data_IF_727774327944
#
_entry.id   IF_727774327944
#
_cell.length_a   1.000
_cell.length_b   1.000
_cell.length_c   1.000
_cell.angle_alpha   90.00
_cell.angle_beta   90.00
_cell.angle_gamma   90.00
#
_symmetry.space_group_name_H-M   'P 1'
#
loop_
_entity.id
_entity.type
_entity.pdbx_description
1 polymer ?
#
# COMPACT_ATOMS: atom_id res chain seq x y z
N UNK A 1 -22.93 3.97 3.40
CA UNK A 1 -22.30 2.51 3.01
C UNK A 1 -22.99 1.85 2.49
N UNK A 2 -23.55 0.99 3.59
CA UNK A 2 -24.03 -0.39 3.62
C UNK A 2 -25.22 -0.48 2.45
N UNK A 3 -26.24 0.61 2.43
CA UNK A 3 -27.09 0.81 1.72
C UNK A 3 -26.62 1.03 0.21
N UNK A 4 -25.82 1.50 -0.44
CA UNK A 4 -25.08 2.06 -1.08
C UNK A 4 -24.41 0.82 -1.88
N UNK A 5 -23.86 -0.02 -1.11
CA UNK A 5 -22.87 -1.42 -1.62
C UNK A 5 -24.11 -2.31 -1.77
N UNK A 6 -25.07 -2.65 -1.24
CA UNK A 6 -26.15 -3.67 -0.82
C UNK A 6 -25.82 -4.93 -0.34
N UNK A 7 -24.74 -4.26 1.41
CA UNK A 7 -24.09 -5.24 1.98
C UNK A 7 -25.10 -5.57 3.13
N UNK A 8 -25.26 -6.15 4.56
CA UNK A 8 -25.35 -5.63 5.53
C UNK A 8 -24.93 -5.08 6.47
N UNK A 9 -25.52 -4.20 7.29
CA UNK A 9 -24.39 -3.62 8.28
C UNK A 9 -25.05 -3.89 9.69
N UNK A 10 -23.89 -4.52 10.89
CA UNK A 10 -24.34 -4.59 12.00
C UNK A 10 -23.15 -4.13 13.12
N UNK A 11 -23.71 -3.49 14.33
CA UNK A 11 -23.48 -2.90 14.98
C UNK A 11 -22.11 -4.42 16.26
N UNK A 12 -22.62 -5.10 15.60
CA UNK A 12 -22.26 -6.36 16.92
C UNK A 12 -21.20 -7.10 15.72
N UNK A 13 -19.83 -7.19 16.44
CA UNK A 13 -18.63 -7.83 15.45
C UNK A 13 -18.93 -9.35 15.57
N UNK A 14 -19.45 -9.76 16.50
CA UNK A 14 -19.41 -11.42 16.66
C UNK A 14 -20.12 -12.09 15.70
N UNK A 15 -21.56 -11.22 15.53
CA UNK A 15 -22.91 -11.72 14.93
C UNK A 15 -22.08 -11.51 13.18
N UNK A 16 -21.23 -10.11 12.83
CA UNK A 16 -21.23 -9.71 11.61
C UNK A 16 -19.97 -10.91 10.96
N UNK A 17 -19.19 -11.63 11.72
CA UNK A 17 -18.38 -12.62 11.30
C UNK A 17 -18.88 -14.20 10.95
N UNK A 18 -20.22 -15.01 11.34
CA UNK A 18 -20.56 -15.89 11.63
C UNK A 18 -21.03 -16.11 9.97
N UNK A 19 -20.49 -17.05 10.08
CA UNK A 19 -20.84 -18.45 8.80
C UNK A 19 -19.72 -17.51 7.25
N UNK A 20 -18.93 -16.35 7.90
CA UNK A 20 -18.03 -15.96 6.97
C UNK A 20 -16.95 -16.66 6.66
N UNK A 21 -16.61 -17.21 5.05
CA UNK A 21 -15.18 -17.11 4.74
C UNK A 21 -14.20 -16.73 5.08
N UNK A 22 -14.03 -15.38 5.03
CA UNK A 22 -12.82 -14.61 4.91
C UNK A 22 -14.06 -12.92 6.10
N UNK A 23 -12.72 -12.51 6.95
CA UNK A 23 -12.88 -11.85 7.97
C UNK A 23 -11.89 -10.73 7.47
N UNK A 24 -12.07 -9.34 7.30
CA UNK A 24 -11.13 -8.47 7.33
C UNK A 24 -11.20 -7.62 8.10
N UNK A 25 -9.99 -7.58 9.23
CA UNK A 25 -10.01 -6.49 10.13
C UNK A 25 -9.45 -5.44 9.75
N UNK A 26 -10.32 -3.96 9.73
CA UNK A 26 -10.10 -2.71 9.34
C UNK A 26 -10.21 -1.63 9.96
N UNK A 27 -9.86 -2.31 10.91
CA UNK A 27 -9.83 -1.00 12.30
C UNK A 27 -8.35 -0.52 12.66
N UNK A 28 -8.65 0.10 13.41
CA UNK A 28 -6.95 1.18 13.58
C UNK A 28 -6.06 0.30 14.62
N UNK A 29 -4.69 0.49 14.18
CA UNK A 29 -4.33 -0.93 14.95
C UNK A 29 -4.15 -1.30 16.08
N UNK A 30 -4.32 0.01 17.29
CA UNK A 30 -4.39 -0.58 18.50
C UNK A 30 -5.95 -0.90 18.78
N UNK A 31 -6.58 -1.34 17.95
CA UNK A 31 -8.04 -1.93 18.41
C UNK A 31 -7.96 -3.32 17.63
N UNK A 32 -6.98 -3.56 17.22
CA UNK A 32 -6.85 -4.98 16.28
C UNK A 32 -6.73 -6.30 16.81
N UNK A 33 -5.99 -6.29 18.34
CA UNK A 33 -5.81 -7.71 18.65
C UNK A 33 -7.05 -7.50 19.14
N UNK A 34 -8.00 -6.60 19.96
CA UNK A 34 -8.94 -6.36 20.77
C UNK A 34 -10.14 -7.14 19.85
N UNK A 35 -10.50 -6.37 18.70
CA UNK A 35 -11.22 -7.35 17.58
C UNK A 35 -11.07 -8.55 17.54
N UNK A 36 -9.82 -8.74 17.20
CA UNK A 36 -9.87 -10.18 16.80
C UNK A 36 -9.63 -11.18 18.39
N UNK A 37 -9.41 -10.89 19.27
CA UNK A 37 -10.17 -11.37 20.61
C UNK A 37 -11.71 -11.85 20.59
N UNK A 38 -12.01 -10.30 20.70
CA UNK A 38 -14.14 -10.51 20.42
C UNK A 38 -15.10 -11.23 19.79
N UNK A 39 -13.95 -11.65 18.55
CA UNK A 39 -14.37 -12.87 17.50
C UNK A 39 -14.42 -14.04 17.37
N UNK A 40 -13.34 -14.30 18.22
CA UNK A 40 -12.20 -15.59 18.17
C UNK A 40 -13.47 -17.10 18.04
N UNK A 41 -14.09 -16.70 19.34
CA UNK A 41 -15.41 -18.00 19.42
C UNK A 41 -16.48 -18.06 18.33
N UNK A 42 -16.83 -16.93 17.86
CA UNK A 42 -17.41 -16.79 16.62
C UNK A 42 -17.20 -17.29 15.17
N UNK A 43 -15.97 -17.56 14.92
CA UNK A 43 -15.06 -17.75 13.75
C UNK A 43 -15.09 -19.44 13.32
N UNK A 44 -15.78 -20.11 12.36
CA UNK A 44 -15.57 -21.04 11.91
C UNK A 44 -13.94 -21.02 12.21
N UNK A 45 -13.58 -23.01 11.94
CA UNK A 45 -12.29 -23.16 12.10
C UNK A 45 -11.55 -22.44 10.45
N UNK A 46 -12.10 -22.88 9.36
CA UNK A 46 -10.98 -22.93 8.59
C UNK A 46 -11.25 -21.00 8.22
N UNK A 47 -11.92 -19.92 8.71
CA UNK A 47 -11.68 -18.67 7.97
C UNK A 47 -10.70 -17.90 8.39
N UNK A 48 -10.46 -17.36 6.99
CA UNK A 48 -9.06 -16.69 6.56
C UNK A 48 -9.19 -15.24 7.61
N UNK A 49 -8.43 -14.86 8.53
CA UNK A 49 -8.26 -13.62 8.85
C UNK A 49 -7.47 -12.79 8.02
N UNK A 50 -7.58 -11.57 7.68
CA UNK A 50 -6.90 -10.62 6.70
C UNK A 50 -7.16 -9.51 7.92
N UNK A 51 -6.14 -8.64 7.85
CA UNK A 51 -5.84 -7.24 8.78
C UNK A 51 -5.13 -6.53 7.81
N UNK A 52 -5.24 -5.46 7.48
CA UNK A 52 -4.82 -3.96 6.90
C UNK A 52 -4.41 -3.38 7.82
N UNK A 53 -4.21 -3.50 9.05
CA UNK A 53 -4.03 -2.55 9.96
C UNK A 53 -2.58 -2.12 10.77
N UNK A 54 -1.76 -1.04 9.87
CA UNK A 54 -0.56 -0.87 10.11
C UNK A 54 0.16 -1.63 11.26
N UNK A 55 0.92 -2.08 11.47
CA UNK A 55 2.15 -2.14 12.17
C UNK A 55 1.64 -3.40 12.80
N UNK A 56 0.14 -4.26 12.86
CA UNK A 56 0.02 -5.34 13.72
C UNK A 56 0.92 -6.46 12.95
N UNK A 57 1.14 -7.58 14.01
CA UNK A 57 1.94 -8.39 13.13
C UNK A 57 0.79 -9.93 13.68
N UNK A 58 1.17 -10.80 11.93
CA UNK A 58 0.26 -12.13 12.46
C UNK A 58 0.50 -12.50 13.78
N UNK A 59 1.61 -12.42 14.69
CA UNK A 59 2.37 -13.30 15.40
C UNK A 59 1.25 -12.32 16.60
N UNK A 60 0.92 -11.39 16.97
CA UNK A 60 -0.30 -10.62 17.71
C UNK A 60 -1.75 -10.56 17.27
N UNK A 61 -1.75 -11.26 16.23
CA UNK A 61 -3.24 -11.47 15.71
C UNK A 61 -3.73 -13.28 15.83
N UNK A 62 -2.45 -13.90 15.73
CA UNK A 62 -2.48 -15.38 16.18
C UNK A 62 -2.79 -15.70 17.52
N UNK A 63 -1.91 -14.44 18.20
CA UNK A 63 -2.05 -14.65 19.97
C UNK A 63 -3.61 -14.61 20.28
N UNK A 64 -4.07 -12.98 19.65
CA UNK A 64 -5.46 -13.03 19.98
C UNK A 64 -6.15 -14.21 19.29
N UNK A 65 -6.24 -15.04 18.91
CA UNK A 65 -7.19 -15.76 17.98
C UNK A 65 -6.90 -17.22 18.81
N UNK A 66 -5.98 -17.53 19.28
CA UNK A 66 -4.96 -18.59 20.05
C UNK A 66 -6.02 -19.28 20.78
N UNK A 67 -7.12 -18.40 21.83
CA UNK A 67 -8.04 -19.50 23.00
C UNK A 67 -9.33 -20.36 22.37
N UNK A 68 -9.43 -20.00 20.90
CA UNK A 68 -10.55 -20.75 20.21
C UNK A 68 -10.03 -21.70 19.38
N UNK A 69 -8.53 -22.02 19.26
CA UNK A 69 -7.96 -22.80 18.34
C UNK A 69 -7.08 -22.34 17.28
N UNK A 70 -6.88 -20.89 17.56
CA UNK A 70 -5.88 -20.53 16.08
C UNK A 70 -6.91 -20.28 14.62
N UNK A 71 -6.50 -19.42 13.95
CA UNK A 71 -7.26 -19.20 12.23
C UNK A 71 -6.09 -19.05 11.80
N UNK A 72 -6.20 -19.30 10.37
CA UNK A 72 -5.44 -18.52 9.27
C UNK A 72 -5.16 -17.41 8.99
N UNK A 73 -3.82 -16.35 9.60
CA UNK A 73 -3.99 -15.01 9.44
C UNK A 73 -3.33 -14.60 7.92
N UNK A 74 -3.42 -13.16 7.52
CA UNK A 74 -2.84 -13.23 6.32
C UNK A 74 -2.99 -11.18 6.81
N UNK A 75 -1.79 -10.99 6.90
CA UNK A 75 -1.61 -9.69 6.20
C UNK A 75 -1.22 -8.79 5.66
N UNK A 76 -2.14 -8.00 5.01
CA UNK A 76 -2.23 -6.77 3.60
C UNK A 76 -2.13 -5.75 4.17
N UNK A 77 -1.16 -4.99 3.41
CA UNK A 77 -1.40 -3.21 3.38
C UNK A 77 -1.33 -3.26 2.19
N UNK A 78 -2.82 -2.35 1.42
CA UNK A 78 -3.23 -1.51 0.31
C UNK A 78 -3.08 -0.26 0.30
N UNK A 79 -3.06 0.27 -0.87
CA UNK A 79 -3.00 1.73 -1.14
C UNK A 79 -4.15 2.34 -1.15
N UNK A 80 -3.77 3.62 -1.10
CA UNK A 80 -5.26 4.33 -1.79
C UNK A 80 -5.65 4.02 -3.38
N UNK A 81 -4.41 4.36 -4.25
CA UNK A 81 -4.86 4.03 -5.95
C UNK A 81 -6.09 2.43 -6.36
N UNK A 82 -6.19 1.63 -5.24
CA UNK A 82 -7.40 0.93 -5.42
C UNK A 82 -8.69 1.08 -5.45
N UNK A 83 -8.45 2.61 -5.23
CA UNK A 83 -10.04 3.44 -5.59
C UNK A 83 -10.19 3.34 -7.28
N UNK A 84 -9.18 3.42 -7.83
CA UNK A 84 -9.29 3.41 -9.21
C UNK A 84 -8.75 2.19 -10.02
N UNK A 85 -8.78 1.05 -9.48
CA UNK A 85 -8.35 -0.40 -9.52
C UNK A 85 -7.08 -0.33 -10.08
N UNK A 86 -6.24 0.60 -9.42
CA UNK A 86 -4.88 0.53 -9.60
C UNK A 86 -4.10 0.39 -8.35
N UNK A 87 -4.42 -0.71 -7.62
CA UNK A 87 -3.91 -0.92 -5.77
C UNK A 87 -2.48 -1.04 -6.05
N UNK A 88 -1.73 -1.23 -4.82
CA UNK A 88 -0.72 -2.36 -4.85
C UNK A 88 -1.37 -2.74 -3.17
N UNK A 89 -1.20 -3.85 -3.25
CA UNK A 89 -1.31 -4.57 -1.65
C UNK A 89 0.25 -5.88 -1.86
N UNK A 90 0.24 -5.69 -0.33
CA UNK A 90 1.39 -6.03 0.16
C UNK A 90 0.64 -7.25 0.76
N UNK A 91 1.53 -8.39 0.86
CA UNK A 91 0.48 -9.47 1.61
C UNK A 91 2.02 -10.37 2.03
N UNK A 92 1.43 -11.13 3.50
CA UNK A 92 2.59 -11.72 3.61
C UNK A 92 1.67 -12.60 4.99
N UNK A 93 1.66 -13.80 4.53
CA UNK A 93 0.61 -14.80 5.06
C UNK A 93 1.57 -15.05 6.45
N UNK A 94 0.68 -15.66 7.50
CA UNK A 94 1.49 -16.16 8.78
C UNK A 94 2.23 -17.62 8.32
N UNK A 95 3.25 -18.14 8.99
CA UNK A 95 3.37 -19.16 9.04
C UNK A 95 2.57 -20.25 8.95
N UNK A 96 2.31 -21.48 8.52
CA UNK A 96 1.28 -22.06 8.30
C UNK A 96 -0.01 -22.09 7.67
N UNK A 97 -0.04 -20.16 7.06
CA UNK A 97 -0.85 -20.25 6.25
C UNK A 97 -1.26 -19.54 4.73
N UNK A 98 0.01 -20.55 4.16
CA UNK A 98 0.40 -20.09 3.18
C UNK A 98 -0.69 -20.29 2.00
N UNK A 99 -1.19 -21.53 2.24
CA UNK A 99 -2.75 -21.52 1.08
C UNK A 99 -3.85 -20.44 1.38
N UNK A 100 -3.69 -19.90 2.61
CA UNK A 100 -4.53 -18.73 2.61
C UNK A 100 -4.28 -17.63 1.83
N UNK A 101 -2.67 -17.29 2.11
CA UNK A 101 -2.22 -16.14 1.62
C UNK A 101 -2.85 -16.44 -0.37
N UNK A 102 -2.79 -17.64 -1.03
CA UNK A 102 -2.81 -18.01 -2.21
C UNK A 102 -4.38 -17.40 -2.36
N UNK A 103 -5.20 -17.58 -1.32
CA UNK A 103 -6.49 -17.09 -1.46
C UNK A 103 -6.89 -15.49 -1.52
N UNK A 104 -5.83 -15.18 -0.27
CA UNK A 104 -6.28 -13.47 -0.71
C UNK A 104 -5.39 -12.90 -1.53
N UNK A 105 -4.31 -13.12 -2.41
CA UNK A 105 -3.60 -12.92 -3.49
C UNK A 105 -4.71 -13.03 -4.48
N UNK A 106 -5.53 -14.21 -5.00
CA UNK A 106 -6.38 -14.47 -6.04
C UNK A 106 -7.53 -13.33 -5.61
N UNK A 107 -8.20 -13.21 -4.82
CA UNK A 107 -8.98 -11.92 -4.20
C UNK A 107 -8.60 -11.15 -4.29
N UNK A 108 -7.45 -10.46 -4.57
CA UNK A 108 -6.96 -8.75 -4.56
C UNK A 108 -6.55 -8.78 -5.92
N UNK A 109 -5.90 -9.76 -7.05
CA UNK A 109 -5.68 -9.12 -8.15
C UNK A 109 -6.50 -8.57 -8.96
N UNK A 110 -7.49 -8.97 -8.71
CA UNK A 110 -8.57 -7.83 -9.94
C UNK A 110 -8.62 -5.90 -9.27
N UNK A 111 -8.00 -6.06 -8.60
CA UNK A 111 -8.08 -4.94 -7.74
C UNK A 111 -6.12 -3.83 -7.70
N UNK A 112 -5.79 -4.89 -7.95
CA UNK A 112 -4.49 -3.94 -8.89
C UNK A 112 -3.40 -5.05 -8.96
N UNK A 113 -2.21 -4.80 -8.58
CA UNK A 113 -1.04 -5.10 -8.38
C UNK A 113 -0.59 -5.67 -6.56
N UNK A 114 -0.51 -7.04 -6.55
CA UNK A 114 -0.05 -8.06 -5.88
C UNK A 114 0.96 -8.45 -4.90
N UNK A 115 1.98 -7.92 -4.26
CA UNK A 115 3.32 -8.39 -4.03
C UNK A 115 3.24 -8.96 -2.30
N UNK A 116 3.47 -10.10 -2.76
CA UNK A 116 3.67 -11.10 -1.83
C UNK A 116 5.31 -11.07 -0.92
N UNK A 117 5.29 -10.71 0.27
CA UNK A 117 6.79 -10.57 1.38
C UNK A 117 7.01 -11.66 2.31
N UNK A 118 7.91 -12.01 2.70
CA UNK A 118 8.12 -12.09 4.18
C UNK A 118 7.87 -11.10 4.91
N UNK A 119 6.74 -11.42 6.49
CA UNK A 119 6.21 -10.65 7.17
C UNK A 119 7.48 -9.38 7.65
N UNK A 120 8.93 -9.92 8.30
CA UNK A 120 9.80 -9.35 8.49
C UNK A 120 10.35 -7.95 7.31
N UNK A 121 9.85 -8.08 6.24
CA UNK A 121 9.91 -7.08 4.97
C UNK A 121 8.51 -6.19 4.81
N UNK A 122 7.26 -6.50 5.66
CA UNK A 122 6.01 -5.31 5.49
C UNK A 122 6.30 -4.58 5.68
N UNK A 123 7.00 -3.59 6.31
CA UNK A 123 6.79 -2.24 7.22
C UNK A 123 7.53 -1.60 6.26
N UNK A 124 8.68 -2.26 5.69
CA UNK A 124 9.81 -1.60 4.48
C UNK A 124 9.35 -1.41 3.60
N UNK A 125 8.51 -2.61 2.69
CA UNK A 125 7.20 -2.44 1.78
C UNK A 125 6.10 -1.76 1.82
N UNK A 126 5.71 -1.52 3.06
CA UNK A 126 4.64 -0.23 3.58
C UNK A 126 5.02 0.74 3.22
N UNK A 127 5.99 1.32 3.61
CA UNK A 127 7.02 2.80 3.35
C UNK A 127 7.44 2.75 2.05
N UNK A 128 7.58 2.17 0.89
CA UNK A 128 7.10 1.87 -0.38
C UNK A 128 6.15 2.23 -1.18
N UNK A 129 4.97 1.66 -0.95
CA UNK A 129 3.72 1.56 -1.57
C UNK A 129 2.24 1.93 -1.08
N UNK A 130 2.57 1.54 0.44
CA UNK A 130 1.84 2.23 1.58
C UNK A 130 1.46 3.81 1.65
N UNK A 131 2.76 4.32 1.73
CA UNK A 131 2.58 5.46 1.92
C UNK A 131 3.12 6.04 0.86
N UNK A 132 3.31 5.55 -0.08
CA UNK A 132 3.90 5.70 -2.10
C UNK A 132 3.53 6.88 -2.43
N UNK A 133 1.72 6.77 -2.80
CA UNK A 133 1.08 7.69 -2.86
C UNK A 133 1.07 9.10 -2.67
N UNK A 134 0.88 9.43 -1.56
CA UNK A 134 1.35 10.63 -0.70
C UNK A 134 3.05 11.43 -1.18
N UNK A 135 4.05 10.70 -1.87
CA UNK A 135 5.05 11.06 -2.31
C UNK A 135 5.39 11.38 -3.67
N UNK A 136 4.14 10.53 -4.25
CA UNK A 136 4.14 10.90 -5.52
C UNK A 136 3.04 12.28 -5.85
N UNK A 137 2.20 12.23 -4.89
CA UNK A 137 1.31 13.46 -4.86
C UNK A 137 2.48 14.88 -4.34
N UNK A 138 3.07 14.95 -3.51
CA UNK A 138 4.11 15.61 -3.33
C UNK A 138 4.90 16.09 -4.43
N UNK A 139 4.90 15.09 -5.13
CA UNK A 139 6.57 15.42 -6.50
C UNK A 139 5.05 16.25 -7.51
N UNK A 140 4.11 15.95 -7.38
CA UNK A 140 3.06 16.40 -8.48
C UNK A 140 2.54 17.96 -8.08
N UNK A 141 2.71 18.52 -6.54
CA UNK A 141 2.12 19.73 -6.45
C UNK A 141 4.00 20.83 -6.67
N UNK A 142 4.73 20.10 -6.18
CA UNK A 142 6.12 20.62 -6.57
C UNK A 142 5.93 21.20 -7.89
N UNK A 143 5.89 20.62 -9.04
CA UNK A 143 6.20 20.55 -10.56
C UNK A 143 4.97 21.19 -10.93
N UNK A 144 3.82 21.51 -10.64
CA UNK A 144 2.93 22.24 -11.06
C UNK A 144 3.22 23.71 -10.42
N UNK A 145 3.68 23.60 -9.17
CA UNK A 145 3.99 25.08 -8.15
C UNK A 145 5.29 25.59 -9.12
N UNK A 146 6.27 25.19 -9.99
CA UNK A 146 7.32 25.15 -10.19
C UNK A 146 6.98 25.82 -11.91
N UNK A 147 6.20 24.78 -12.25
CA UNK A 147 5.38 24.79 -13.46
C UNK A 147 4.47 26.65 -13.72
N UNK A 148 3.89 27.07 -12.76
CA UNK A 148 3.24 27.90 -12.25
C UNK A 148 3.90 29.47 -12.34
N UNK A 149 5.43 29.03 -11.33
CA UNK A 149 6.08 29.91 -11.50
C UNK A 149 7.33 30.51 -12.14
N UNK A 150 7.21 29.39 -13.71
CA UNK A 150 7.44 29.98 -14.92
C UNK A 150 6.94 30.35 -15.64
N UNK A 151 5.49 31.25 -15.37
CA UNK A 151 4.54 31.38 -16.21
C UNK A 151 3.27 30.46 -16.67
N UNK A 152 3.54 29.40 -16.75
CA UNK A 152 2.63 28.59 -17.05
C UNK A 152 1.26 28.29 -16.56
N UNK A 153 0.24 28.50 -17.24
CA UNK A 153 -1.21 28.91 -16.08
C UNK A 153 -1.55 27.66 -15.48
N UNK A 154 -1.97 27.39 -14.18
CA UNK A 154 -2.31 26.40 -12.96
C UNK A 154 -2.86 25.35 -13.88
N UNK A 155 -4.14 25.33 -14.31
CA UNK A 155 -4.74 23.70 -15.27
C UNK A 155 -3.63 23.42 -16.33
N UNK A 156 -3.10 24.28 -16.66
CA UNK A 156 -2.08 23.15 -17.96
C UNK A 156 -0.66 23.12 -17.26
N UNK A 157 -0.70 23.64 -16.42
CA UNK A 157 0.61 23.40 -15.03
C UNK A 157 -0.32 21.85 -14.82
N UNK A 158 -1.15 21.43 -14.52
CA UNK A 158 -1.90 20.34 -13.78
C UNK A 158 -1.93 19.20 -14.41
N UNK A 159 -2.54 19.73 -15.90
CA UNK A 159 -2.85 18.44 -16.80
C UNK A 159 -1.17 18.47 -17.08
N UNK A 160 -0.80 19.11 -17.89
CA UNK A 160 0.74 18.06 -18.42
C UNK A 160 1.54 17.42 -17.26
N UNK A 161 1.50 17.54 -15.44
CA UNK A 161 2.57 17.34 -14.76
C UNK A 161 1.63 15.83 -14.57
N UNK A 162 0.52 15.72 -14.15
CA UNK A 162 -0.81 14.52 -14.09
C UNK A 162 -0.31 13.68 -15.40
N UNK A 163 -0.80 13.78 -16.23
CA UNK A 163 -0.20 12.76 -17.53
C UNK A 163 0.94 12.50 -17.53
N UNK A 164 2.00 13.27 -17.46
CA UNK A 164 3.81 13.18 -17.46
C UNK A 164 3.64 12.11 -16.57
N UNK A 165 3.55 11.92 -15.33
CA UNK A 165 3.34 11.04 -14.18
C UNK A 165 2.63 9.97 -14.60
N UNK A 166 1.74 9.47 -14.75
CA UNK A 166 1.15 8.70 -15.35
C UNK A 166 1.69 8.02 -16.43
N UNK A 167 1.94 8.51 -17.91
CA UNK A 167 2.69 8.18 -18.47
C UNK A 167 3.67 7.45 -18.75
N UNK A 168 4.64 8.31 -17.71
CA UNK A 168 5.90 7.60 -17.25
C UNK A 168 5.86 6.43 -16.53
N UNK A 169 5.03 6.49 -15.19
CA UNK A 169 4.43 5.19 -15.00
C UNK A 169 4.30 4.04 -15.59
N UNK A 170 3.45 4.14 -16.60
CA UNK A 170 2.89 2.57 -17.92
C UNK A 170 3.82 2.79 -18.57
N UNK A 171 4.83 3.56 -19.09
CA UNK A 171 6.13 3.14 -19.68
C UNK A 171 6.87 2.06 -19.16
N UNK A 172 7.12 2.77 -17.84
CA UNK A 172 8.31 2.33 -16.73
C UNK A 172 7.98 0.65 -16.34
N UNK A 173 6.31 0.50 -16.60
CA UNK A 173 5.31 -1.03 -15.89
C UNK A 173 5.52 -1.96 -17.61
N UNK A 174 5.36 -1.27 -18.84
CA UNK A 174 5.37 -1.99 -19.91
C UNK A 174 6.74 -2.31 -20.24
N UNK A 175 7.56 -1.50 -20.41
CA UNK A 175 8.49 -1.84 -20.45
C UNK A 175 9.51 -2.74 -20.09
N UNK A 176 9.26 -3.10 -18.81
CA UNK A 176 10.60 -3.90 -17.73
C UNK A 176 11.46 -3.17 -17.61
N UNK A 177 11.96 -2.41 -18.11
CA UNK A 177 13.48 -1.40 -18.20
C UNK A 177 13.75 -0.94 -17.11
N UNK A 178 15.11 -0.86 -16.77
CA UNK A 178 15.25 -0.49 -15.52
C UNK A 178 15.20 1.32 -15.41
N UNK A 179 14.78 1.45 -14.75
CA UNK A 179 14.28 3.88 -14.93
C UNK A 179 15.72 4.56 -14.90
N UNK A 180 17.20 3.64 -14.72
CA UNK A 180 18.09 4.70 -14.98
C UNK A 180 18.16 4.90 -16.82
N UNK A 181 17.69 3.39 -17.53
CA UNK A 181 17.92 3.25 -18.69
C UNK A 181 16.61 4.26 -19.64
N UNK A 182 15.51 4.33 -18.74
CA UNK A 182 14.66 5.05 -19.32
C UNK A 182 15.09 6.35 -19.11
N UNK A 183 15.45 6.98 -17.39
CA UNK A 183 15.84 7.88 -17.93
C UNK A 183 16.76 8.89 -18.70
N UNK A 184 18.02 7.99 -18.87
CA UNK A 184 19.29 7.66 -20.21
C UNK A 184 18.22 8.17 -21.44
N UNK A 185 17.49 7.56 -21.94
CA UNK A 185 16.76 7.73 -23.32
C UNK A 185 16.46 9.26 -23.32
N UNK A 186 15.40 9.75 -22.40
CA UNK A 186 14.88 11.39 -21.97
C UNK A 186 16.19 12.31 -21.84
N UNK A 187 17.37 11.55 -21.41
CA UNK A 187 18.71 12.98 -21.58
C UNK A 187 19.76 12.60 -22.40
N UNK A 188 19.62 13.55 -23.47
CA UNK A 188 21.28 13.96 -23.79
C UNK A 188 21.80 14.85 -23.60
N UNK A 189 23.15 14.54 -23.58
CA UNK A 189 23.92 15.29 -23.05
C UNK A 189 24.14 16.94 -23.32
N UNK A 190 24.29 17.45 -22.54
CA UNK A 190 24.15 18.89 -22.30
C UNK A 190 22.36 19.66 -22.68
N UNK A 191 21.88 18.94 -22.55
CA UNK A 191 20.37 18.84 -22.73
C UNK A 191 19.43 19.50 -22.04
N UNK A 192 18.24 19.79 -22.18
CA UNK A 192 17.38 20.64 -20.92
C UNK A 192 17.09 19.63 -19.21
N UNK A 193 16.67 18.49 -20.02
CA UNK A 193 17.29 16.99 -19.03
C UNK A 193 17.96 17.26 -18.29
N UNK A 194 19.42 17.28 -18.75
CA UNK A 194 20.14 16.97 -18.01
C UNK A 194 20.61 17.90 -17.18
N UNK A 195 20.29 19.10 -17.46
CA UNK A 195 20.78 20.20 -16.60
C UNK A 195 19.16 20.34 -15.16
N UNK A 196 17.82 20.28 -15.18
CA UNK A 196 17.36 19.53 -14.21
C UNK A 196 17.20 18.39 -13.79
N UNK A 197 18.32 17.11 -14.29
CA UNK A 197 18.84 16.26 -13.22
C UNK A 197 19.92 16.62 -12.70
N UNK A 198 20.51 17.75 -12.74
CA UNK A 198 21.89 18.29 -12.39
C UNK A 198 21.35 18.92 -10.97
N UNK A 199 20.22 19.54 -11.11
CA UNK A 199 19.64 20.56 -9.66
C UNK A 199 19.02 19.10 -8.95
N UNK A 200 18.45 18.75 -9.15
CA UNK A 200 17.53 17.57 -8.77
C UNK A 200 18.67 16.83 -7.81
N UNK A 201 19.59 15.89 -7.78
CA UNK A 201 21.13 15.69 -7.54
C UNK A 201 21.39 16.19 -7.03
N UNK A 202 22.10 17.49 -6.91
CA UNK A 202 22.74 18.78 -6.16
C UNK A 202 22.04 18.93 -4.83
N UNK A 203 20.79 19.26 -5.29
CA UNK A 203 19.75 19.02 -3.73
C UNK A 203 18.86 18.19 -3.16
N UNK A 204 19.82 16.55 -3.66
CA UNK A 204 20.07 15.31 -2.68
C UNK A 204 18.80 14.54 -2.96
N UNK A 205 18.09 14.73 -4.00
CA UNK A 205 16.58 13.75 -4.24
C UNK A 205 16.97 12.80 -3.91
N UNK A 206 18.20 11.86 -4.07
CA UNK A 206 18.16 10.05 -3.87
C UNK A 206 18.33 10.29 -2.08
N UNK A 207 18.74 10.86 -1.40
CA UNK A 207 18.60 11.13 0.03
C UNK A 207 17.44 11.69 0.48
N UNK A 208 16.85 12.35 -0.11
CA UNK A 208 15.60 12.70 0.90
C UNK A 208 14.82 11.94 0.68
N UNK A 209 14.60 10.98 -0.53
CA UNK A 209 13.59 9.30 -0.37
C UNK A 209 14.34 8.33 0.05
N UNK A 210 15.52 8.68 0.35
CA UNK A 210 16.00 7.09 1.37
C UNK A 210 15.54 7.53 3.35
N UNK A 211 15.82 8.86 3.54
CA UNK A 211 15.97 9.35 4.97
C UNK A 211 14.08 9.03 4.95
N UNK A 212 12.97 9.37 3.45
CA UNK A 212 11.61 9.38 4.12
C UNK A 212 11.05 8.32 4.31
N UNK A 213 12.00 7.32 3.78
CA UNK A 213 11.09 5.35 3.75
C UNK A 213 12.01 5.11 4.66
N UNK A 214 12.91 5.51 5.55
CA UNK A 214 13.55 4.90 6.80
C UNK A 214 12.91 5.19 7.59
N UNK A 215 12.32 6.21 8.09
CA UNK A 215 11.37 7.41 8.82
C UNK A 215 9.90 7.00 8.90
N UNK A 216 9.39 6.47 7.73
CA UNK A 216 7.89 5.96 7.58
C UNK A 216 8.31 3.93 8.43
N UNK A 217 9.46 3.25 7.78
CA UNK A 217 9.46 2.14 8.40
C UNK A 217 9.41 2.11 9.46
N UNK A 218 10.49 3.20 10.36
CA UNK A 218 11.10 3.30 11.61
C UNK A 218 9.31 3.36 12.70
N UNK A 219 8.40 4.62 11.88
CA UNK A 219 7.57 4.70 12.27
C UNK A 219 6.01 3.76 12.35
N UNK A 220 6.37 2.77 11.14
CA UNK A 220 5.60 1.54 11.33
C UNK A 220 5.50 0.66 12.09
N UNK A 221 6.98 0.61 12.32
CA UNK A 221 7.24 -0.64 13.58
C UNK A 221 7.51 0.16 15.18
N UNK A 222 6.93 1.18 14.76
CA UNK A 222 6.62 1.88 16.97
C UNK A 222 5.03 1.50 16.51
N UNK A 223 4.30 0.97 15.82
CA UNK A 223 2.40 1.11 16.18
C UNK A 223 2.31 -0.40 16.57
N UNK A 224 3.45 -1.35 15.99
CA UNK A 224 3.31 -2.80 16.12
C UNK A 224 2.79 -3.07 17.81
#
# INVERSE_FOLDING_TARGET
VAETLGVAALTDNRKAVRGADIVLIGVKPAMAAAVASEIAEDLDPQVVVISIAAGVTTQTLQAALAPSGGRPVVRVMPNTPVKVGRGTFIVSPAAGAEQAGEQVIALLDPLGTVVEVPEKLHDAATAISGSGPAYVFLVAEAMIDAGVAMGVPRAQATELTVATLAGSAELMASSGEHPAVLRGAVTSPGGTTAAALDQLESHGLRTAFARALEACRDKAARLS
#
